data_IF_767631208257
#
_entry.id   IF_767631208257
#
_cell.length_a   1.000
_cell.length_b   1.000
_cell.length_c   1.000
_cell.angle_alpha   90.00
_cell.angle_beta   90.00
_cell.angle_gamma   90.00
#
_symmetry.space_group_name_H-M   'P 1'
#
loop_
_entity.id
_entity.type
_entity.pdbx_description
1 polymer ?
#
# COMPACT_ATOMS: atom_id res chain seq x y z
N UNK A 1 -10.85 -10.75 3.08
CA UNK A 1 -11.59 -11.47 3.46
C UNK A 1 -11.65 -13.18 4.17
N UNK A 2 -12.16 -13.49 4.90
CA UNK A 2 -12.64 -14.87 5.51
C UNK A 2 -13.54 -15.53 4.35
N UNK A 3 -13.20 -17.05 3.91
CA UNK A 3 -14.34 -17.53 3.73
C UNK A 3 -14.88 -17.62 3.86
N UNK A 4 -16.32 -17.55 3.46
CA UNK A 4 -17.75 -17.16 4.31
C UNK A 4 -18.22 -16.35 5.03
N UNK A 5 -17.32 -15.73 5.23
CA UNK A 5 -17.92 -13.81 5.60
C UNK A 5 -19.05 -13.09 4.61
N UNK A 6 -19.48 -12.28 5.08
CA UNK A 6 -19.93 -11.53 4.61
C UNK A 6 -19.43 -10.44 4.16
N UNK A 7 -19.37 -9.72 2.79
CA UNK A 7 -18.71 -8.06 1.51
C UNK A 7 -19.13 -7.21 3.23
N UNK A 8 -20.68 -7.02 3.51
CA UNK A 8 -20.69 -6.14 4.54
C UNK A 8 -20.08 -6.26 5.88
N UNK A 9 -19.75 -7.22 6.61
CA UNK A 9 -19.22 -8.04 7.83
C UNK A 9 -17.32 -7.31 7.31
N UNK A 10 -17.36 -7.84 6.47
CA UNK A 10 -16.02 -7.27 6.17
C UNK A 10 -15.16 -5.88 6.34
N UNK A 11 -16.63 -5.46 5.79
CA UNK A 11 -16.27 -3.89 5.72
C UNK A 11 -16.67 -3.22 6.85
N UNK A 12 -17.25 -3.60 7.85
CA UNK A 12 -17.36 -3.21 9.37
C UNK A 12 -16.75 -3.83 10.08
N UNK A 13 -15.99 -4.74 10.16
CA UNK A 13 -14.50 -5.27 10.36
C UNK A 13 -13.57 -4.60 10.40
N UNK A 14 -13.12 -4.04 9.04
CA UNK A 14 -12.18 -2.76 8.44
C UNK A 14 -12.39 -1.69 8.99
N UNK A 15 -13.54 -1.07 9.09
CA UNK A 15 -13.67 -0.08 9.86
C UNK A 15 -13.32 0.39 11.35
N UNK A 16 -13.84 -0.76 11.95
CA UNK A 16 -13.49 -1.45 13.37
C UNK A 16 -11.82 -1.42 13.90
N UNK A 17 -11.14 -1.48 12.90
CA UNK A 17 -9.87 -2.06 13.01
C UNK A 17 -9.20 -0.37 12.78
N UNK A 18 -9.78 -0.01 11.79
CA UNK A 18 -9.29 1.49 11.79
C UNK A 18 -9.22 2.55 12.94
N UNK A 19 -10.71 2.54 13.30
CA UNK A 19 -11.45 3.08 14.53
C UNK A 19 -10.21 2.73 15.62
N UNK A 20 -9.54 1.44 16.03
CA UNK A 20 -8.56 0.90 17.18
C UNK A 20 -7.38 1.42 16.46
N UNK A 21 -7.01 1.33 15.53
CA UNK A 21 -5.70 1.84 15.07
C UNK A 21 -5.55 3.37 15.30
N UNK A 22 -6.61 4.55 15.03
CA UNK A 22 -6.78 5.68 15.81
C UNK A 22 -6.36 5.75 17.17
N UNK A 23 -7.24 4.81 18.38
CA UNK A 23 -7.21 4.82 19.60
C UNK A 23 -5.74 4.74 19.96
N UNK A 24 -5.19 4.17 19.25
CA UNK A 24 -3.49 3.06 20.06
C UNK A 24 -3.15 4.14 19.21
N UNK A 25 -3.20 5.47 18.72
CA UNK A 25 -2.27 6.48 17.91
C UNK A 25 -1.32 6.09 16.82
N UNK A 26 -1.70 5.13 16.10
CA UNK A 26 -0.78 4.68 14.61
C UNK A 26 -1.02 6.71 13.74
N UNK A 27 -0.32 6.38 13.37
CA UNK A 27 -0.11 7.57 12.60
C UNK A 27 -1.12 7.15 10.94
N UNK A 28 -0.92 6.10 9.97
CA UNK A 28 -1.47 5.88 9.35
C UNK A 28 -2.68 4.98 9.14
N UNK A 29 -3.62 4.69 8.04
CA UNK A 29 -4.28 3.74 7.76
C UNK A 29 -4.13 3.70 6.46
N UNK A 30 -4.05 2.84 5.71
CA UNK A 30 -4.09 2.91 4.36
C UNK A 30 -4.88 1.55 3.62
N UNK A 31 -5.62 1.74 2.39
CA UNK A 31 -6.92 0.63 1.86
C UNK A 31 -5.93 0.87 0.69
N UNK A 32 -5.82 -0.57 0.21
CA UNK A 32 -4.85 -1.13 -1.08
C UNK A 32 -6.48 -0.63 -2.11
N UNK A 33 -5.83 -1.11 -3.41
CA UNK A 33 -6.68 -1.15 -4.73
C UNK A 33 -6.41 -2.42 -5.58
N UNK A 34 -7.68 -3.21 -5.68
CA UNK A 34 -7.54 -4.56 -6.16
C UNK A 34 -8.65 -4.91 -6.59
N UNK A 35 -8.67 -5.19 -7.93
CA UNK A 35 -9.87 -5.43 -8.92
C UNK A 35 -10.12 -7.42 -9.48
N UNK A 36 -11.59 -7.58 -9.31
CA UNK A 36 -11.84 -9.26 -9.80
C UNK A 36 -11.16 -10.01 -8.70
N UNK A 37 -10.82 -10.05 -7.90
CA UNK A 37 -10.01 -10.99 -6.90
C UNK A 37 -10.64 -11.50 -5.51
N UNK A 38 -11.49 -12.68 -5.92
CA UNK A 38 -12.33 -13.26 -4.39
C UNK A 38 -11.03 -13.29 -3.38
N UNK A 39 -12.04 -12.64 -2.05
CA UNK A 39 -10.94 -12.49 -0.64
C UNK A 39 -10.76 -11.44 -0.72
N UNK A 40 -10.37 -10.59 -1.31
CA UNK A 40 -10.02 -8.77 -1.44
C UNK A 40 -11.12 -8.05 -1.79
N UNK A 41 -11.69 -7.05 -1.07
CA UNK A 41 -13.10 -6.27 -1.25
C UNK A 41 -12.64 -4.54 -1.69
N UNK A 42 -11.22 -4.64 -2.08
CA UNK A 42 -11.02 -3.06 -1.64
C UNK A 42 -10.87 -2.83 -3.14
N UNK A 43 -11.93 -2.56 -4.33
CA UNK A 43 -11.74 -2.26 -5.16
C UNK A 43 -12.13 -0.60 -5.42
N UNK A 44 -12.98 -0.31 -4.99
CA UNK A 44 -13.17 1.43 -4.57
C UNK A 44 -12.89 2.21 -3.58
N UNK A 45 -11.12 2.13 -3.74
CA UNK A 45 -10.32 2.72 -2.71
C UNK A 45 -10.65 3.87 -2.32
N UNK A 46 -11.15 5.01 -3.35
CA UNK A 46 -11.67 6.40 -2.64
C UNK A 46 -12.48 6.62 -2.03
N UNK A 47 -13.86 5.61 -2.17
CA UNK A 47 -15.11 5.80 -1.43
C UNK A 47 -14.62 5.23 -0.37
N UNK A 48 -13.46 3.67 0.12
CA UNK A 48 -13.52 3.35 1.70
C UNK A 48 -12.84 4.46 2.50
N UNK A 49 -11.63 5.03 1.78
CA UNK A 49 -10.70 6.29 2.27
C UNK A 49 -11.99 7.03 2.79
N UNK A 50 -12.57 7.53 2.27
CA UNK A 50 -13.96 8.88 2.59
C UNK A 50 -14.60 7.88 4.15
N UNK A 51 -15.63 6.99 3.41
CA UNK A 51 -15.51 6.30 4.87
C UNK A 51 -14.84 5.66 5.96
N UNK A 52 -14.06 5.70 5.93
CA UNK A 52 -13.04 5.05 7.52
C UNK A 52 -12.65 6.43 7.49
N UNK A 53 -12.14 8.13 6.98
CA UNK A 53 -11.76 8.97 7.02
C UNK A 53 -13.38 9.60 8.33
N UNK A 54 -14.44 9.75 7.66
CA UNK A 54 -15.38 9.89 8.74
C UNK A 54 -15.67 8.91 9.56
N UNK A 55 -15.27 7.93 9.94
CA UNK A 55 -15.55 7.20 11.30
C UNK A 55 -14.43 7.09 11.88
N UNK A 56 -13.14 7.79 11.72
CA UNK A 56 -12.03 8.09 12.18
C UNK A 56 -11.74 9.70 12.89
N UNK A 57 -10.75 9.76 13.71
CA UNK A 57 -10.28 11.09 14.23
C UNK A 57 -9.60 11.79 14.26
N UNK A 58 -8.10 11.47 13.85
CA UNK A 58 -7.55 11.73 14.23
C UNK A 58 -5.93 10.83 12.84
N UNK A 59 -6.11 9.75 12.61
CA UNK A 59 -5.27 9.02 11.93
C UNK A 59 -5.35 9.49 10.64
N UNK A 60 -4.13 9.38 9.79
CA UNK A 60 -4.21 9.59 8.42
C UNK A 60 -4.63 8.26 7.15
N UNK A 61 -5.50 8.64 6.70
CA UNK A 61 -6.50 7.85 5.99
C UNK A 61 -5.88 7.62 4.51
N UNK A 62 -5.37 7.02 3.52
CA UNK A 62 -5.20 7.24 2.01
C UNK A 62 -5.15 5.78 1.76
N UNK A 63 -4.60 5.78 0.43
CA UNK A 63 -4.52 4.96 -0.28
C UNK A 63 -3.04 4.32 -0.20
N UNK A 64 -3.03 2.96 -0.31
CA UNK A 64 -1.62 2.08 -0.38
C UNK A 64 -1.72 1.06 -1.75
N UNK A 65 -2.17 1.61 -2.77
CA UNK A 65 -2.35 3.05 -3.36
C UNK A 65 -3.07 2.62 -4.49
N UNK A 66 -3.65 3.78 -5.18
CA UNK A 66 -4.61 3.96 -6.28
C UNK A 66 -3.25 3.36 -7.45
N UNK A 67 -3.80 2.68 -7.80
CA UNK A 67 -3.36 1.80 -9.68
C UNK A 67 -3.64 3.29 -10.38
N UNK A 68 -2.75 4.13 -10.64
CA UNK A 68 -3.15 5.64 -11.26
C UNK A 68 -3.36 5.08 -12.97
N UNK A 69 -2.70 3.95 -13.62
CA UNK A 69 -2.95 3.16 -14.98
C UNK A 69 -4.40 2.80 -15.35
N UNK A 70 -5.32 2.81 -13.92
CA UNK A 70 -7.13 2.33 -14.11
C UNK A 70 -7.63 3.47 -14.56
N UNK A 71 -7.17 4.78 -13.62
CA UNK A 71 -7.64 5.70 -13.70
C UNK A 71 -7.44 7.61 -14.46
N UNK A 72 -8.31 8.27 -14.96
CA UNK A 72 -8.02 9.27 -15.23
C UNK A 72 -7.42 10.20 -14.34
N UNK A 73 -6.27 11.09 -14.26
CA UNK A 73 -5.65 11.75 -13.31
C UNK A 73 -6.33 13.03 -12.72
N UNK A 74 -7.55 13.64 -13.65
CA UNK A 74 -8.26 14.36 -13.10
C UNK A 74 -9.66 14.08 -12.40
N UNK A 75 -10.06 12.62 -12.48
CA UNK A 75 -11.04 12.29 -11.77
C UNK A 75 -9.98 12.23 -10.12
N UNK A 76 -9.09 11.30 -10.07
CA UNK A 76 -8.58 10.74 -8.96
C UNK A 76 -8.30 12.11 -8.09
N UNK A 77 -7.99 12.87 -8.67
CA UNK A 77 -7.38 14.51 -8.39
C UNK A 77 -8.91 15.53 -7.88
N UNK A 78 -9.82 15.02 -8.54
CA UNK A 78 -11.32 15.59 -8.07
C UNK A 78 -11.53 14.82 -6.78
N UNK A 79 -11.58 13.49 -6.56
CA UNK A 79 -11.80 12.18 -5.49
C UNK A 79 -10.81 12.66 -4.27
N UNK A 80 -9.42 12.73 -4.20
CA UNK A 80 -8.79 12.86 -3.40
C UNK A 80 -8.92 14.70 -3.01
N UNK A 81 -9.13 15.23 -3.39
CA UNK A 81 -9.40 16.62 -3.39
C UNK A 81 -11.05 17.12 -2.60
N UNK A 82 -11.60 16.12 -2.79
CA UNK A 82 -12.76 15.92 -2.21
C UNK A 82 -13.06 15.36 -0.83
N UNK A 83 -11.95 14.58 -0.55
CA UNK A 83 -11.72 14.04 0.45
C UNK A 83 -10.71 14.67 1.42
N UNK A 84 -10.00 15.77 1.48
CA UNK A 84 -8.74 16.48 1.70
C UNK A 84 -9.98 17.39 2.53
N UNK A 85 -11.10 18.35 1.59
CA UNK A 85 -12.07 19.38 1.63
C UNK A 85 -12.50 18.75 2.90
N UNK A 86 -13.17 17.47 2.91
CA UNK A 86 -14.43 17.16 3.95
C UNK A 86 -13.11 16.57 5.01
N UNK A 87 -11.68 16.11 5.11
CA UNK A 87 -11.13 15.44 6.12
C UNK A 87 -9.76 16.21 6.20
N UNK A 88 -9.75 17.70 6.15
CA UNK A 88 -8.43 18.46 6.07
C UNK A 88 -7.22 17.99 6.92
N UNK A 89 -6.13 17.50 6.10
CA UNK A 89 -4.78 17.36 6.99
C UNK A 89 -4.73 15.73 7.23
N UNK A 90 -5.57 15.10 6.74
CA UNK A 90 -6.03 13.61 6.76
C UNK A 90 -5.65 12.29 5.79
N UNK A 91 -5.16 13.24 4.55
CA UNK A 91 -5.44 12.21 3.87
C UNK A 91 -3.86 12.25 2.51
N UNK A 92 -4.05 11.43 2.61
CA UNK A 92 -2.89 10.80 1.79
C UNK A 92 -3.35 9.78 0.54
N UNK A 93 -2.33 10.19 -0.60
CA UNK A 93 -2.87 9.68 -2.12
C UNK A 93 -1.57 9.01 -2.07
N UNK A 94 -1.33 7.67 -1.99
CA UNK A 94 -0.70 6.82 -2.27
C UNK A 94 -0.58 6.27 -3.84
N UNK A 95 0.12 6.15 -4.36
CA UNK A 95 0.24 5.66 -6.23
C UNK A 95 0.98 4.65 -6.22
N UNK A 96 0.51 3.85 -7.62
CA UNK A 96 1.17 2.74 -8.23
C UNK A 96 0.94 2.81 -9.21
N UNK A 97 2.01 1.75 -9.92
CA UNK A 97 1.63 1.93 -11.47
C UNK A 97 1.70 0.38 -12.35
N UNK A 98 1.57 -0.64 -11.20
CA UNK A 98 1.04 -1.90 -11.50
C UNK A 98 -0.28 -1.91 -12.10
N UNK A 99 -0.88 -2.55 -12.62
CA UNK A 99 -2.57 -2.75 -12.67
C UNK A 99 -3.40 -3.02 -11.71
N UNK A 100 -2.65 -3.77 -10.75
CA UNK A 100 -3.47 -4.50 -9.61
C UNK A 100 -4.13 -5.41 -9.79
N UNK A 101 -4.16 -6.30 -11.07
CA UNK A 101 -5.37 -6.79 -11.26
C UNK A 101 -4.91 -7.94 -12.70
N UNK A 102 -5.58 -8.86 -13.28
CA UNK A 102 -4.82 -9.78 -14.62
C UNK A 102 -5.24 -9.23 -15.70
N UNK A 103 -4.95 -9.78 -16.73
CA UNK A 103 -4.95 -8.73 -17.84
C UNK A 103 -6.45 -8.77 -18.82
N UNK A 104 -7.61 -9.67 -18.05
CA UNK A 104 -8.72 -9.60 -18.75
C UNK A 104 -9.31 -8.78 -17.93
N UNK A 105 -8.90 -8.29 -16.65
CA UNK A 105 -9.32 -7.52 -15.82
C UNK A 105 -9.13 -5.58 -16.21
N UNK A 106 -7.50 -5.96 -16.48
CA UNK A 106 -7.44 -4.68 -16.82
C UNK A 106 -7.38 -4.19 -18.07
N UNK A 107 -8.42 -4.69 -19.03
CA UNK A 107 -8.79 -5.36 -20.14
C UNK A 107 -10.29 -4.19 -19.66
N UNK A 108 -11.03 -5.07 -19.00
CA UNK A 108 -12.73 -4.32 -18.88
C UNK A 108 -12.71 -3.11 -17.52
N UNK A 109 -11.43 -2.63 -17.29
CA UNK A 109 -10.85 -1.20 -16.98
C UNK A 109 -10.43 0.00 -17.63
N UNK A 110 -10.43 -0.42 -19.06
CA UNK A 110 -10.07 0.49 -19.93
C UNK A 110 -8.36 1.21 -20.16
N UNK A 111 -7.86 -0.26 -19.42
CA UNK A 111 -6.42 -0.07 -19.08
C UNK A 111 -5.40 -0.79 -19.87
N UNK A 112 -4.55 -0.29 -21.09
CA UNK A 112 -3.84 -0.65 -21.61
C UNK A 112 -2.59 -0.66 -21.31
N UNK A 113 -1.64 -1.69 -21.59
CA UNK A 113 -0.23 -1.77 -21.31
C UNK A 113 0.67 -0.53 -21.41
N UNK A 114 -0.10 0.21 -21.91
CA UNK A 114 1.09 1.80 -22.96
C UNK A 114 1.06 2.65 -21.74
N UNK A 115 -0.80 2.92 -20.93
CA UNK A 115 -1.00 3.57 -19.80
C UNK A 115 0.14 3.52 -18.64
N UNK A 116 0.90 2.63 -18.24
CA UNK A 116 2.20 2.22 -17.43
C UNK A 116 3.10 2.64 -17.60
N UNK A 117 3.59 2.63 -19.29
CA UNK A 117 4.60 4.02 -19.83
C UNK A 117 4.41 5.18 -18.98
N UNK A 118 3.16 5.82 -19.14
CA UNK A 118 2.80 7.56 -18.83
C UNK A 118 2.60 7.46 -17.65
N UNK A 119 2.87 6.40 -16.60
CA UNK A 119 2.72 6.59 -14.96
C UNK A 119 3.58 8.07 -14.68
N UNK A 120 4.83 8.29 -15.55
CA UNK A 120 5.90 9.48 -14.37
C UNK A 120 4.95 10.66 -14.91
N UNK A 121 4.45 11.06 -16.43
CA UNK A 121 3.59 11.93 -16.67
C UNK A 121 1.98 12.36 -15.81
N UNK A 122 1.59 10.93 -16.00
CA UNK A 122 0.06 11.03 -14.70
C UNK A 122 0.50 11.76 -13.79
N UNK A 123 1.90 11.14 -12.89
CA UNK A 123 2.08 12.24 -11.65
C UNK A 123 2.89 13.33 -11.66
N UNK A 124 3.16 14.11 -12.88
CA UNK A 124 2.99 15.15 -12.49
C UNK A 124 1.98 16.03 -12.69
N UNK A 125 0.98 15.09 -13.81
CA UNK A 125 -0.45 15.69 -13.69
C UNK A 125 -1.18 15.92 -12.68
N UNK A 126 -1.52 14.79 -11.55
CA UNK A 126 -1.71 15.09 -10.70
C UNK A 126 -0.83 15.98 -9.71
N UNK A 127 0.04 16.20 -9.61
CA UNK A 127 1.30 17.36 -8.79
C UNK A 127 0.67 18.63 -9.04
N UNK A 128 0.15 18.91 -10.56
CA UNK A 128 -0.30 20.00 -11.05
C UNK A 128 -1.52 20.58 -10.66
N UNK A 129 -2.54 19.45 -10.74
CA UNK A 129 -4.30 19.31 -10.49
C UNK A 129 -4.21 19.75 -9.01
N UNK A 130 -3.33 19.37 -8.23
CA UNK A 130 -3.46 19.46 -6.64
C UNK A 130 -2.72 20.41 -6.45
N UNK A 131 -1.96 20.93 -7.34
CA UNK A 131 -1.28 22.28 -6.51
C UNK A 131 -2.20 23.31 -6.65
N UNK A 132 -1.10 24.38 -6.58
CA UNK A 132 -1.70 26.21 -6.74
C UNK A 132 -2.03 26.32 -8.24
N UNK A 133 -3.02 26.54 -8.42
CA UNK A 133 -3.46 26.93 -10.27
C UNK A 133 -2.94 27.87 -10.50
N UNK A 134 -2.06 28.21 -11.24
CA UNK A 134 -1.14 28.75 -12.34
C UNK A 134 -1.45 29.14 -13.34
N UNK A 135 -3.10 29.26 -13.84
CA UNK A 135 -3.41 29.77 -15.28
C UNK A 135 -2.54 28.91 -16.63
N UNK A 136 -1.67 28.14 -16.52
CA UNK A 136 -0.58 27.43 -17.51
C UNK A 136 -1.76 26.22 -17.73
N UNK A 137 -2.28 25.39 -17.15
CA UNK A 137 -3.14 24.50 -17.40
C UNK A 137 -4.23 24.66 -17.64
N UNK A 138 -4.91 24.13 -18.90
CA UNK A 138 -6.27 24.01 -19.37
C UNK A 138 -7.54 23.44 -18.47
N UNK A 139 -7.23 22.38 -17.97
CA UNK A 139 -8.27 22.25 -16.59
C UNK A 139 -8.21 22.30 -15.57
N UNK A 140 -8.66 22.36 -14.26
CA UNK A 140 -8.70 22.29 -13.01
C UNK A 140 -9.51 21.15 -12.68
N UNK A 141 -8.86 20.95 -11.78
CA UNK A 141 -9.65 19.70 -10.82
C UNK A 141 -10.25 20.50 -9.31
N UNK A 142 -11.63 20.78 -9.61
CA UNK A 142 -12.60 21.25 -8.33
C UNK A 142 -13.20 20.03 -7.70
N UNK A 143 -12.62 20.06 -6.65
CA UNK A 143 -11.95 20.42 -5.56
C UNK A 143 -10.99 20.87 -5.34
N UNK A 144 -10.27 19.57 -5.68
CA UNK A 144 -8.48 19.12 -5.88
C UNK A 144 -7.40 20.06 -5.77
N UNK A 145 -7.83 21.40 -7.04
CA UNK A 145 -6.75 22.26 -6.77
C UNK A 145 -6.39 23.03 -5.47
N UNK A 146 -5.57 23.56 -5.37
CA UNK A 146 -4.87 24.26 -3.91
C UNK A 146 -4.73 23.05 -2.61
N UNK A 147 -5.00 21.65 -3.17
CA UNK A 147 -4.80 21.20 -1.38
C UNK A 147 -3.91 20.68 -1.44
N UNK A 148 -3.34 20.27 -2.16
CA UNK A 148 -1.73 19.96 -1.84
C UNK A 148 -1.86 18.62 -1.10
N UNK A 149 -3.11 17.58 -1.49
CA UNK A 149 -2.74 16.23 -1.54
C UNK A 149 -1.23 15.69 -1.13
N UNK A 150 -0.80 15.20 0.14
CA UNK A 150 0.31 14.22 -0.14
C UNK A 150 -0.03 13.54 -1.01
N UNK A 151 1.44 12.85 -1.75
CA UNK A 151 1.24 12.08 -2.85
C UNK A 151 2.65 11.51 -2.60
N UNK A 152 2.31 10.00 -2.51
CA UNK A 152 3.30 8.64 -2.36
C UNK A 152 3.76 8.11 -3.40
N UNK A 153 5.23 7.87 -3.45
CA UNK A 153 5.06 6.70 -4.68
C UNK A 153 5.62 5.05 -3.92
N UNK A 154 4.69 4.06 -4.54
CA UNK A 154 4.35 2.63 -4.01
C UNK A 154 5.49 2.28 -5.24
N UNK A 155 5.90 1.00 -4.50
CA UNK A 155 6.30 0.21 -5.54
C UNK A 155 7.34 -0.61 -4.76
N UNK A 156 7.87 -2.27 -5.59
CA UNK A 156 8.75 -2.75 -5.49
C UNK A 156 10.28 -3.01 -6.22
N UNK A 157 10.56 -2.10 -6.92
CA UNK A 157 11.17 -1.95 -8.29
C UNK A 157 11.83 -0.50 -7.92
N UNK A 158 13.28 -1.06 -8.74
CA UNK A 158 14.21 0.44 -8.92
C UNK A 158 13.42 1.57 -9.69
N UNK A 159 12.40 0.87 -10.54
CA UNK A 159 11.91 2.46 -11.22
C UNK A 159 11.00 3.80 -10.26
N UNK A 160 10.27 2.72 -9.54
CA UNK A 160 9.34 3.34 -8.46
C UNK A 160 10.55 4.28 -7.38
N UNK A 161 11.23 3.65 -7.34
CA UNK A 161 12.46 4.16 -5.89
C UNK A 161 13.46 5.41 -6.82
N UNK A 162 13.78 5.54 -8.29
CA UNK A 162 13.88 6.60 -9.14
C UNK A 162 12.92 7.22 -9.26
N UNK A 163 11.93 7.31 -9.74
CA UNK A 163 10.60 8.12 -10.15
C UNK A 163 10.69 9.13 -8.52
N UNK A 164 10.55 8.05 -7.67
CA UNK A 164 10.03 9.23 -6.74
C UNK A 164 11.57 9.51 -6.15
N UNK A 165 12.43 9.44 -6.03
CA UNK A 165 14.16 10.23 -6.04
C UNK A 165 14.23 11.54 -6.57
N UNK A 166 14.05 11.28 -8.20
CA UNK A 166 13.87 12.43 -9.19
C UNK A 166 12.72 13.26 -8.75
N UNK A 167 11.85 13.09 -8.63
CA UNK A 167 10.52 14.46 -8.21
C UNK A 167 10.11 14.49 -6.69
N UNK A 168 11.25 14.29 -6.33
CA UNK A 168 11.32 14.30 -4.53
C UNK A 168 10.11 14.44 -3.61
N UNK A 169 9.34 13.09 -3.73
CA UNK A 169 8.16 12.61 -3.05
C UNK A 169 8.61 11.22 -2.05
N UNK A 170 8.17 10.78 -1.18
CA UNK A 170 8.00 10.27 -0.70
C UNK A 170 7.96 8.89 -1.15
N UNK A 171 9.18 8.28 -0.72
CA UNK A 171 8.82 6.74 -1.35
C UNK A 171 8.70 5.08 -0.14
N UNK A 172 7.51 4.58 -0.59
CA UNK A 172 6.89 3.60 0.21
C UNK A 172 7.51 2.31 -0.67
N UNK A 173 8.50 1.47 -0.12
CA UNK A 173 8.61 0.29 -0.83
C UNK A 173 7.95 -0.86 -0.14
N UNK A 174 7.29 -1.89 -1.22
CA UNK A 174 5.95 -2.57 -0.97
C UNK A 174 7.00 -3.99 -0.52
N UNK A 175 7.59 -3.96 0.28
CA UNK A 175 8.32 -4.95 0.96
C UNK A 175 7.49 -6.54 0.96
N UNK A 176 6.38 -6.69 0.99
CA UNK A 176 5.58 -7.99 1.03
C UNK A 176 5.34 -8.25 -0.76
N UNK A 177 6.04 -7.47 -1.22
CA UNK A 177 5.82 -8.40 -2.76
C UNK A 177 7.16 -8.38 -3.31
N UNK A 178 8.81 -8.12 -3.07
CA UNK A 178 9.93 -8.32 -3.77
C UNK A 178 10.80 -7.85 -2.68
N UNK A 179 10.88 -8.59 -1.23
CA UNK A 179 11.99 -8.56 -0.28
C UNK A 179 13.46 -8.48 -0.72
N UNK A 180 13.57 -9.28 -2.10
CA UNK A 180 15.12 -8.99 -2.70
C UNK A 180 15.67 -8.00 -3.06
N UNK A 181 14.67 -6.96 -3.54
CA UNK A 181 15.01 -5.80 -3.86
C UNK A 181 15.39 -4.38 -2.56
N UNK A 182 14.51 -4.73 -1.64
CA UNK A 182 15.16 -3.59 -0.82
C UNK A 182 15.91 -2.69 -0.56
N UNK A 183 17.40 -3.56 -0.60
CA UNK A 183 18.47 -2.42 -0.36
C UNK A 183 18.44 -1.83 -1.37
N UNK A 184 18.72 -2.45 -2.44
CA UNK A 184 18.69 -1.87 -3.52
C UNK A 184 18.00 -0.22 -4.02
N UNK A 185 16.82 -0.50 -3.39
CA UNK A 185 15.41 0.26 -4.28
C UNK A 185 15.58 1.51 -2.79
N UNK A 186 15.77 0.98 -1.67
CA UNK A 186 15.99 2.20 -0.91
C UNK A 186 17.74 2.60 -0.98
N UNK A 187 18.43 2.27 -1.26
CA UNK A 187 19.45 2.81 -1.28
C UNK A 187 19.74 4.20 -2.48
N UNK A 188 18.92 3.69 -3.70
CA UNK A 188 19.03 4.22 -5.17
C UNK A 188 18.04 5.26 -4.13
N UNK A 189 16.57 5.29 -3.81
CA UNK A 189 15.92 6.57 -4.06
C UNK A 189 16.66 7.43 -2.71
N UNK A 190 17.32 6.54 -2.02
CA UNK A 190 18.58 7.94 -0.87
C UNK A 190 19.35 8.64 -1.75
N UNK A 191 20.22 7.82 -2.56
CA UNK A 191 21.50 8.37 -3.49
C UNK A 191 20.85 9.23 -4.51
N UNK A 192 19.64 9.30 -5.42
CA UNK A 192 19.35 10.17 -6.17
C UNK A 192 18.39 11.17 -5.89
N UNK A 193 18.33 10.75 -4.78
CA UNK A 193 16.79 11.97 -4.16
C UNK A 193 17.42 13.53 -4.65
N UNK A 194 16.45 14.13 -5.40
CA UNK A 194 16.30 15.62 -5.43
C UNK A 194 15.33 16.40 -4.39
N UNK A 195 15.81 17.41 -3.52
CA UNK A 195 14.81 17.87 -2.71
C UNK A 195 13.76 18.71 -3.56
N UNK A 196 12.53 18.93 -2.97
CA UNK A 196 11.41 19.30 -4.15
C UNK A 196 10.61 20.27 -3.07
N UNK A 197 9.46 21.18 -3.52
CA UNK A 197 8.76 21.82 -2.69
C UNK A 197 7.72 20.94 -1.48
N UNK A 198 7.84 19.44 -1.77
CA UNK A 198 7.13 18.56 -0.79
C UNK A 198 8.15 18.43 0.25
N UNK A 199 9.38 17.84 -0.18
CA UNK A 199 10.62 17.50 0.87
C UNK A 199 11.81 17.51 0.73
N UNK A 200 12.92 18.21 1.62
CA UNK A 200 13.77 18.62 2.03
C UNK A 200 14.79 17.58 1.81
N UNK A 201 14.57 16.49 2.11
CA UNK A 201 15.19 15.08 2.54
C UNK A 201 14.06 13.97 1.91
N UNK A 202 15.26 12.81 2.22
CA UNK A 202 14.37 11.87 1.25
C UNK A 202 13.65 11.06 2.33
N UNK A 203 12.53 10.65 2.32
CA UNK A 203 11.42 9.97 3.18
C UNK A 203 11.01 7.99 2.98
N UNK A 204 11.59 7.18 3.57
CA UNK A 204 11.24 6.42 3.24
C UNK A 204 10.24 5.55 4.06
N UNK A 205 8.99 4.81 3.45
CA UNK A 205 8.52 4.15 4.34
C UNK A 205 8.55 2.84 4.11
N UNK A 206 8.42 1.54 4.24
CA UNK A 206 8.57 -0.04 4.58
C UNK A 206 7.06 -0.50 4.56
N UNK A 207 6.55 -1.09 4.00
CA UNK A 207 5.54 -1.82 3.53
C UNK A 207 6.26 -3.39 4.26
N UNK A 208 5.51 -3.97 5.33
CA UNK A 208 6.01 -5.21 5.85
C UNK A 208 4.54 -5.89 5.90
N UNK A 209 4.71 -7.27 5.78
CA UNK A 209 3.80 -7.72 6.87
C UNK A 209 4.25 -8.57 8.04
N UNK A 210 3.01 -8.03 9.09
CA UNK A 210 3.60 -8.43 10.73
C UNK A 210 2.24 -9.10 11.38
N UNK A 211 2.48 -10.04 12.39
CA UNK A 211 2.06 -10.85 12.81
C UNK A 211 2.32 -11.00 14.22
N UNK A 212 1.61 -10.38 15.21
CA UNK A 212 1.66 -10.09 16.83
C UNK A 212 0.83 -11.12 17.19
N UNK A 213 1.54 -11.64 18.49
CA UNK A 213 0.87 -12.19 19.51
C UNK A 213 1.06 -12.03 20.91
N UNK A 214 0.66 -12.71 21.65
CA UNK A 214 1.62 -12.60 23.21
C UNK A 214 3.01 -13.09 23.27
N UNK A 215 2.37 -14.18 22.67
CA UNK A 215 3.93 -14.97 22.34
C UNK A 215 4.42 -15.10 20.86
N UNK A 216 5.21 -15.38 21.59
CA UNK A 216 6.15 -16.11 19.57
C UNK A 216 5.93 -17.51 19.21
N UNK A 217 5.46 -18.40 19.86
CA UNK A 217 4.60 -19.45 19.31
C UNK A 217 3.38 -19.44 18.54
N UNK A 218 2.31 -18.26 19.66
CA UNK A 218 1.07 -17.92 19.18
C UNK A 218 1.38 -17.56 18.25
N UNK A 219 2.33 -16.43 17.55
CA UNK A 219 2.28 -15.52 16.39
C UNK A 219 2.74 -16.26 15.48
N UNK A 220 3.72 -17.77 15.54
CA UNK A 220 4.13 -18.48 14.67
C UNK A 220 2.88 -19.71 14.02
N UNK A 221 2.05 -19.79 14.99
CA UNK A 221 0.45 -20.19 14.76
C UNK A 221 -0.42 -19.09 14.00
N UNK A 222 -0.62 -17.97 14.37
CA UNK A 222 -1.05 -17.31 13.67
C UNK A 222 -0.69 -17.32 12.01
N UNK A 223 0.90 -17.28 11.96
CA UNK A 223 1.91 -16.78 11.08
C UNK A 223 1.35 -17.84 9.68
N UNK A 224 0.59 -19.01 9.69
CA UNK A 224 0.60 -20.01 9.02
C UNK A 224 -0.52 -19.50 8.15
N UNK A 225 -1.79 -18.35 8.68
CA UNK A 225 -2.86 -18.03 7.56
C UNK A 225 -1.88 -17.23 6.44
N UNK A 226 -1.24 -16.76 6.81
CA UNK A 226 -0.23 -15.09 5.81
C UNK A 226 0.84 -16.48 4.48
N UNK A 227 1.51 -17.82 5.48
CA UNK A 227 1.95 -18.64 4.44
C UNK A 227 1.22 -19.59 3.78
N UNK A 228 -0.24 -19.66 3.88
CA UNK A 228 -1.25 -20.75 3.23
C UNK A 228 -1.79 -19.96 2.04
N UNK A 229 -2.04 -18.67 2.49
CA UNK A 229 -2.25 -17.52 1.24
C UNK A 229 -1.09 -17.32 0.08
N UNK A 230 0.38 -17.08 0.95
CA UNK A 230 0.93 -16.84 -0.24
C UNK A 230 1.02 -18.43 -0.59
N UNK A 231 1.29 -19.36 -0.73
CA UNK A 231 1.15 -20.95 -0.97
C UNK A 231 -0.14 -20.82 -2.38
N UNK A 232 -1.47 -20.21 -1.93
CA UNK A 232 -1.99 -20.26 -2.81
C UNK A 232 -2.45 -19.12 -4.18
N UNK A 233 -1.44 -18.07 -3.34
CA UNK A 233 -1.05 -17.25 -4.88
C UNK A 233 -0.12 -17.98 -6.08
N UNK A 234 0.85 -18.43 -5.08
CA UNK A 234 1.82 -19.38 -6.04
C UNK A 234 1.28 -20.17 -6.86
N UNK A 235 0.06 -21.03 -6.24
CA UNK A 235 -0.58 -22.09 -7.18
C UNK A 235 -1.79 -21.31 -8.03
N UNK A 236 -1.93 -19.79 -8.32
CA UNK A 236 -3.18 -19.26 -9.18
C UNK A 236 -4.21 -19.58 -8.53
N UNK A 237 -4.54 -19.50 -7.46
CA UNK A 237 -6.26 -20.27 -6.55
C UNK A 237 -6.49 -18.86 -5.93
N UNK A 238 -7.63 -18.84 -5.41
CA UNK A 238 -8.54 -17.47 -4.72
C UNK A 238 -7.79 -16.72 -3.28
N UNK A 239 -7.65 -15.93 -3.46
CA UNK A 239 -6.94 -15.66 -1.76
C UNK A 239 -7.59 -15.67 -1.06
N UNK A 240 -8.40 -16.12 -0.37
CA UNK A 240 -9.34 -16.53 0.79
C UNK A 240 -8.29 -16.46 1.87
N UNK A 241 -8.69 -15.82 3.07
CA UNK A 241 -8.16 -16.11 4.31
C UNK A 241 -8.70 -17.15 4.83
N UNK A 242 -7.70 -18.39 5.01
CA UNK A 242 -7.71 -19.30 6.05
C UNK A 242 -7.36 -19.42 7.75
N UNK A 243 -8.05 -20.39 8.49
CA UNK A 243 -7.78 -20.11 9.63
C UNK A 243 -5.95 -20.84 9.62
N UNK A 244 -5.63 -20.37 11.08
CA UNK A 244 -4.26 -21.10 11.42
C UNK A 244 -4.38 -22.28 11.55
N UNK A 245 -3.47 -23.28 11.24
CA UNK A 245 -3.11 -24.64 11.47
C UNK A 245 -1.80 -24.28 12.01
N UNK A 246 -1.59 -25.91 12.56
CA UNK A 246 -0.65 -26.40 13.65
C UNK A 246 0.98 -26.81 12.51
N UNK A 247 0.37 -27.42 11.06
CA UNK A 247 1.53 -27.26 10.42
C UNK A 247 1.32 -27.19 9.07
N UNK A 248 1.75 -27.04 8.31
CA UNK A 248 2.00 -27.08 7.00
C UNK A 248 2.66 -27.92 5.73
N UNK A 249 3.26 -29.06 6.99
CA UNK A 249 3.82 -29.95 6.36
C UNK A 249 2.74 -31.35 5.74
N UNK A 250 3.42 -31.35 4.66
CA UNK A 250 2.58 -32.34 3.78
C UNK A 250 1.54 -31.78 2.72
N UNK A 251 1.52 -30.10 3.22
CA UNK A 251 0.48 -29.24 2.49
C UNK A 251 1.20 -28.58 1.07
N UNK A 252 2.34 -28.65 1.10
CA UNK A 252 3.56 -27.76 0.69
C UNK A 252 5.14 -28.89 -0.32
N UNK A 253 5.59 -28.98 -1.55
CA UNK A 253 6.61 -29.39 -1.84
C UNK A 253 7.94 -28.79 -1.30
N UNK A 254 8.80 -28.97 -0.87
CA UNK A 254 9.67 -28.40 -0.90
C UNK A 254 10.69 -27.17 -1.51
N UNK A 255 10.25 -27.22 -2.70
CA UNK A 255 10.08 -26.10 -3.33
C UNK A 255 9.39 -24.66 -3.55
N UNK A 256 7.60 -25.02 -3.13
CA UNK A 256 6.88 -24.52 -2.84
C UNK A 256 7.29 -23.67 -1.22
N UNK A 257 7.85 -24.69 -0.76
CA UNK A 257 7.95 -23.94 0.84
C UNK A 257 9.16 -22.92 0.88
N UNK A 258 10.23 -23.56 -0.16
CA UNK A 258 11.19 -22.06 -0.60
C UNK A 258 10.44 -21.07 -1.01
N UNK A 259 10.00 -21.13 -1.58
CA UNK A 259 9.02 -20.13 -2.52
C UNK A 259 8.51 -18.87 -1.68
N UNK A 260 7.46 -19.66 -0.77
CA UNK A 260 6.85 -19.43 0.49
C UNK A 260 7.96 -18.38 1.43
N UNK A 261 8.40 -19.18 1.54
CA UNK A 261 10.01 -18.38 2.90
C UNK A 261 10.50 -16.92 2.56
N UNK A 262 10.65 -17.22 0.90
CA UNK A 262 11.41 -16.02 0.33
C UNK A 262 10.41 -14.95 -0.17
N UNK A 263 9.03 -15.34 -0.28
CA UNK A 263 8.38 -13.94 -0.27
C UNK A 263 7.85 -13.37 0.80
N UNK A 264 8.26 -14.19 2.17
CA UNK A 264 7.90 -13.53 3.09
C UNK A 264 8.94 -13.79 3.99
N UNK A 265 10.13 -12.67 3.60
CA UNK A 265 11.36 -12.74 4.29
C UNK A 265 11.71 -11.97 4.89
N UNK A 266 10.73 -10.63 4.48
CA UNK A 266 10.54 -9.57 5.49
C UNK A 266 9.52 -9.56 6.38
N UNK A 267 8.64 -10.43 6.67
CA UNK A 267 7.90 -10.61 7.54
C UNK A 267 8.23 -10.47 9.05
N UNK A 268 7.36 -9.58 10.05
CA UNK A 268 8.06 -9.28 11.15
C UNK A 268 6.63 -10.23 12.40
N UNK A 269 7.34 -11.37 12.78
CA UNK A 269 6.69 -12.71 13.22
C UNK A 269 7.02 -12.79 14.86
N UNK A 270 6.31 -12.62 15.66
CA UNK A 270 6.36 -12.58 16.89
C UNK A 270 6.12 -11.91 18.05
N UNK A 271 6.18 -12.29 19.59
CA UNK A 271 5.30 -11.90 20.46
C UNK A 271 5.90 -10.63 20.83
N UNK A 272 5.51 -9.44 21.68
CA UNK A 272 6.08 -7.84 22.10
C UNK A 272 7.30 -7.49 21.87
N UNK A 273 8.46 -8.69 22.13
CA UNK A 273 9.85 -8.54 22.87
C UNK A 273 10.47 -8.51 20.93
N UNK A 274 10.27 -9.49 20.24
CA UNK A 274 10.72 -10.39 19.52
C UNK A 274 10.25 -9.08 18.12
N UNK A 275 9.00 -8.68 18.07
CA UNK A 275 9.05 -7.60 17.22
C UNK A 275 9.54 -6.10 16.90
N UNK A 276 9.55 -5.69 18.94
CA UNK A 276 10.29 -4.38 19.00
C UNK A 276 11.27 -4.57 18.42
N UNK A 277 12.28 -5.44 18.81
CA UNK A 277 13.70 -5.77 18.47
C UNK A 277 13.75 -6.27 16.76
N UNK A 278 13.31 -7.05 16.12
CA UNK A 278 13.02 -7.18 15.00
C UNK A 278 12.95 -5.65 14.11
N UNK A 279 11.95 -4.91 14.27
CA UNK A 279 11.24 -3.82 14.10
C UNK A 279 12.49 -3.10 14.12
N UNK A 280 12.96 -2.77 14.81
CA UNK A 280 14.42 -1.87 15.37
C UNK A 280 15.63 -2.18 14.48
N UNK A 281 15.91 -3.41 14.57
CA UNK A 281 17.12 -4.03 13.50
C UNK A 281 16.79 -3.85 12.10
N UNK A 282 15.40 -3.79 11.37
CA UNK A 282 15.03 -3.61 9.99
C UNK A 282 15.13 -1.80 9.39
N UNK A 283 14.41 -1.39 10.67
CA UNK A 283 14.87 0.36 10.69
C UNK A 283 16.42 1.05 10.88
N UNK A 284 17.35 0.46 11.58
CA UNK A 284 18.48 0.42 11.43
C UNK A 284 19.25 0.28 10.43
N UNK A 285 18.99 -0.79 9.97
CA UNK A 285 20.34 -1.26 8.70
C UNK A 285 19.21 -0.72 7.45
N UNK A 286 18.13 -0.19 7.23
CA UNK A 286 17.55 0.14 6.25
C UNK A 286 17.10 1.25 6.29
N UNK A 287 17.64 2.13 7.30
CA UNK A 287 17.23 3.39 7.83
C UNK A 287 16.37 3.80 6.99
N UNK A 288 14.47 3.40 7.54
CA UNK A 288 13.68 3.44 7.18
C UNK A 288 12.49 4.54 8.12
N UNK A 289 11.94 5.26 7.64
CA UNK A 289 11.77 6.30 8.34
C UNK A 289 10.20 5.94 9.37
N UNK A 290 9.49 5.30 8.40
CA UNK A 290 8.29 4.69 8.45
C UNK A 290 8.10 3.10 8.47
N UNK A 291 7.08 2.39 9.33
CA UNK A 291 6.88 1.12 8.78
C UNK A 291 4.81 1.16 8.42
N UNK A 292 4.72 0.75 7.38
CA UNK A 292 3.20 0.26 7.09
C UNK A 292 2.50 -1.09 7.07
#
# INVERSE_FOLDING_TARGET
MIKGDSVTNTLHKSTKYAQRADELGFNRFWLAEHHNMPGIICAATSILVGHIAGNTKKIRVGSGGIMLPNHSPLVVAEQFGTLESLYPGRIDLGLGRAPGSDPVTSRALNNDMSRAENFPGEVTELQTLLGPYNGTHPIRAIPGENTNVPIWLLGSSLFSAQLAAQKGLPYVFAGHFAPRFVHDAIALYKREFKASSVLDKPYVMLALPLVAADTDDEAQYLSTTSKQRVLELIRGNELWLKPPIESLDGLWSEQERAHVENFLSLSVVGGHVSIKHKLEMIAKQLEVDEFI
#
